data_IF_283609879099
#
_entry.id   IF_283609879099
#
_cell.length_a   1.000
_cell.length_b   1.000
_cell.length_c   1.000
_cell.angle_alpha   90.00
_cell.angle_beta   90.00
_cell.angle_gamma   90.00
#
_symmetry.space_group_name_H-M   'P 1'
#
loop_
_entity.id
_entity.type
_entity.pdbx_description
1 polymer ?
#
# COMPACT_ATOMS: atom_id res chain seq x y z
N UNK A 1 13.07 0.61 6.50
CA UNK A 1 12.04 1.36 6.38
C UNK A 1 10.58 1.53 6.40
N UNK A 2 9.79 1.92 7.47
CA UNK A 2 8.35 1.50 7.01
C UNK A 2 7.39 2.53 6.37
N UNK A 3 7.32 2.27 5.18
CA UNK A 3 6.53 3.05 3.80
C UNK A 3 4.90 2.72 3.45
N UNK A 4 3.91 3.72 3.58
CA UNK A 4 2.87 3.17 2.64
C UNK A 4 2.83 3.78 1.43
N UNK A 5 2.66 2.81 0.70
CA UNK A 5 1.85 3.67 -1.02
C UNK A 5 0.79 3.06 -1.33
N UNK A 6 0.22 4.07 -1.90
CA UNK A 6 -0.78 4.40 -2.92
C UNK A 6 -1.08 5.39 -3.76
N UNK A 7 -2.40 4.85 -4.54
CA UNK A 7 -2.51 5.69 -5.75
C UNK A 7 -3.82 6.25 -5.40
N UNK A 8 -4.33 7.29 -5.74
CA UNK A 8 -5.23 8.15 -5.61
C UNK A 8 -5.59 8.98 -6.84
N UNK A 9 -7.46 9.08 -7.24
CA UNK A 9 -7.80 9.53 -7.74
C UNK A 9 -8.20 11.39 -6.98
N UNK A 10 -9.03 12.45 -7.75
CA UNK A 10 -9.26 13.52 -6.85
C UNK A 10 -10.40 13.31 -5.74
N UNK A 11 -9.59 14.04 -4.72
CA UNK A 11 -10.10 14.12 -3.05
C UNK A 11 -9.74 12.71 -2.52
N UNK A 12 -8.98 12.15 -3.10
CA UNK A 12 -8.46 11.08 -2.58
C UNK A 12 -9.00 9.66 -2.34
N UNK A 13 -9.54 9.43 -3.54
CA UNK A 13 -10.58 8.34 -3.51
C UNK A 13 -9.30 6.94 -4.00
N UNK A 14 -9.44 5.76 -3.26
CA UNK A 14 -8.51 4.94 -3.90
C UNK A 14 -9.20 3.78 -3.93
N UNK A 15 -10.53 3.75 -3.80
CA UNK A 15 -11.28 2.21 -3.77
C UNK A 15 -12.52 2.61 -4.71
N UNK A 16 -12.83 1.37 -4.73
CA UNK A 16 -14.64 1.53 -5.79
C UNK A 16 -14.90 -0.04 -5.31
N UNK A 17 -16.06 -0.48 -4.77
CA UNK A 17 -16.51 -2.01 -4.39
C UNK A 17 -15.09 -2.52 -4.16
N UNK A 18 -14.06 -2.21 -3.10
CA UNK A 18 -13.44 -3.32 -3.01
C UNK A 18 -12.11 -3.60 -3.96
N UNK A 19 -12.55 -2.73 -4.76
CA UNK A 19 -11.12 -2.26 -5.99
C UNK A 19 -11.03 -1.12 -6.41
N UNK A 20 -9.30 -1.15 -7.41
CA UNK A 20 -9.36 0.16 -8.10
C UNK A 20 -10.51 0.86 -8.97
N UNK A 21 -10.87 1.88 -8.85
CA UNK A 21 -11.62 2.83 -9.97
C UNK A 21 -11.25 3.29 -11.70
N UNK A 22 -9.59 2.80 -11.15
CA UNK A 22 -8.83 2.93 -12.28
C UNK A 22 -8.19 2.02 -13.31
N UNK A 23 -7.35 1.59 -14.36
CA UNK A 23 -7.14 0.90 -14.77
C UNK A 23 -5.70 1.90 -15.25
N UNK A 24 -4.25 1.48 -14.74
CA UNK A 24 -3.30 2.60 -14.75
C UNK A 24 -1.69 1.57 -14.96
N UNK A 25 -1.76 1.04 -16.11
CA UNK A 25 -0.32 -0.03 -16.16
C UNK A 25 0.90 0.25 -15.67
N UNK A 26 1.40 1.73 -16.20
CA UNK A 26 2.50 2.34 -15.68
C UNK A 26 2.49 2.69 -14.69
N UNK A 27 1.57 3.17 -13.45
CA UNK A 27 1.16 3.31 -12.50
C UNK A 27 1.08 1.85 -11.48
N UNK A 28 0.98 0.56 -11.99
CA UNK A 28 1.19 -0.59 -11.45
C UNK A 28 2.55 -1.26 -11.40
N UNK A 29 3.35 -1.06 -12.54
CA UNK A 29 4.58 -0.73 -12.64
C UNK A 29 5.66 -0.06 -11.63
N UNK A 30 5.08 1.00 -11.94
CA UNK A 30 5.55 1.87 -10.65
C UNK A 30 6.10 1.25 -9.50
N UNK A 31 4.52 1.05 -9.01
CA UNK A 31 4.11 0.44 -7.58
C UNK A 31 5.01 -1.19 -7.62
N UNK A 32 5.20 -1.73 -8.36
CA UNK A 32 6.21 -3.19 -8.71
C UNK A 32 7.43 -2.65 -8.32
N UNK A 33 8.01 -1.34 -8.76
CA UNK A 33 9.50 -1.42 -9.10
C UNK A 33 9.90 -0.89 -7.72
N UNK A 34 9.09 -0.05 -6.80
CA UNK A 34 8.93 0.29 -5.75
C UNK A 34 9.10 -0.66 -4.29
N UNK A 35 7.94 -1.93 -5.09
CA UNK A 35 7.84 -3.17 -4.11
C UNK A 35 8.69 -3.63 -4.00
N UNK A 36 9.38 -4.18 -4.68
CA UNK A 36 10.25 -5.51 -5.70
C UNK A 36 11.15 -5.68 -4.64
N UNK A 37 11.16 -6.70 -3.82
CA UNK A 37 12.86 -7.50 -2.59
C UNK A 37 11.86 -6.84 -1.52
N UNK A 38 10.99 -6.27 -1.16
CA UNK A 38 10.66 -5.55 0.20
C UNK A 38 9.15 -6.00 0.51
N UNK A 39 8.88 -6.43 1.95
CA UNK A 39 7.52 -7.22 2.36
C UNK A 39 6.20 -6.13 2.20
N UNK A 40 5.18 -6.58 1.29
CA UNK A 40 4.12 -6.05 1.22
C UNK A 40 3.15 -6.03 2.46
N UNK A 41 2.39 -5.59 3.21
CA UNK A 41 1.04 -5.54 3.96
C UNK A 41 -0.02 -5.42 3.12
N UNK A 42 -1.32 -5.98 3.36
CA UNK A 42 -2.35 -5.84 2.99
C UNK A 42 -3.25 -6.28 3.84
N UNK A 43 -4.76 -5.57 4.05
CA UNK A 43 -6.00 -6.58 4.54
C UNK A 43 -6.09 -7.52 3.67
N UNK A 44 -7.64 -8.23 3.98
CA UNK A 44 -7.71 -9.12 3.14
C UNK A 44 -8.77 -8.77 1.90
N UNK A 45 -9.48 -7.59 2.13
CA UNK A 45 -9.99 -7.18 1.29
C UNK A 45 -9.00 -6.59 -0.10
N UNK A 46 -8.00 -6.20 0.42
CA UNK A 46 -6.96 -6.25 -1.13
C UNK A 46 -6.19 -7.19 -1.45
N UNK A 47 -6.28 -8.04 -0.40
CA UNK A 47 -5.89 -9.64 -0.82
C UNK A 47 -6.52 -10.16 -1.87
N UNK A 48 -8.30 -10.17 -1.66
CA UNK A 48 -8.79 -10.81 -3.14
C UNK A 48 -8.83 -9.74 -3.41
N UNK A 49 -8.25 -8.39 -3.84
CA UNK A 49 -8.60 -7.51 -5.49
C UNK A 49 -7.52 -8.37 -5.90
N UNK A 50 -6.44 -8.30 -5.97
CA UNK A 50 -5.93 -9.40 -6.76
C UNK A 50 -5.14 -10.71 -6.87
N UNK A 51 -6.96 -10.90 -6.40
CA UNK A 51 -6.63 -12.79 -6.87
C UNK A 51 -6.50 -13.44 -6.12
N UNK A 52 -5.88 -13.13 -4.58
CA UNK A 52 -6.00 -14.24 -3.96
C UNK A 52 -4.46 -14.71 -4.06
N UNK A 53 -3.42 -14.28 -4.71
CA UNK A 53 -1.94 -14.59 -5.58
C UNK A 53 -1.03 -13.54 -4.73
N UNK A 54 0.02 -14.45 -4.66
CA UNK A 54 1.22 -13.59 -3.68
C UNK A 54 1.55 -12.56 -4.62
N UNK A 55 2.39 -11.26 -4.64
CA UNK A 55 3.04 -10.54 -5.40
C UNK A 55 4.09 -11.40 -5.63
N UNK A 56 4.93 -11.27 -6.49
CA UNK A 56 5.92 -12.11 -7.12
C UNK A 56 7.39 -11.43 -6.79
N UNK A 57 7.92 -11.79 -6.19
CA UNK A 57 9.48 -11.39 -5.02
C UNK A 57 9.46 -10.27 -4.32
N UNK A 58 8.59 -10.76 -3.94
CA UNK A 58 8.05 -9.78 -2.10
C UNK A 58 7.57 -11.36 -1.23
N UNK A 59 7.98 -10.40 0.12
CA UNK A 59 7.12 -11.50 1.04
C UNK A 59 5.92 -11.12 1.40
N UNK A 60 4.80 -11.70 1.55
CA UNK A 60 3.57 -11.22 1.45
C UNK A 60 2.70 -11.27 2.76
N UNK A 61 2.31 -10.60 3.19
CA UNK A 61 1.79 -10.41 5.03
C UNK A 61 0.02 -10.19 4.75
N UNK A 62 -0.68 -10.87 4.82
CA UNK A 62 -2.29 -10.67 5.21
C UNK A 62 -2.22 -10.02 6.41
N UNK A 63 -2.92 -8.95 6.60
CA UNK A 63 -3.16 -8.78 8.12
C UNK A 63 -4.95 -9.06 8.31
N UNK A 64 -5.07 -9.47 8.88
CA UNK A 64 -6.60 -10.49 9.49
C UNK A 64 -6.71 -10.99 10.62
N UNK A 65 -7.50 -10.94 10.94
CA UNK A 65 -7.95 -11.96 12.31
C UNK A 65 -8.29 -13.39 11.56
N UNK A 66 -8.73 -13.88 10.42
CA UNK A 66 -8.65 -14.84 10.05
C UNK A 66 -7.67 -15.95 10.26
N UNK A 67 -7.84 -17.80 10.42
CA UNK A 67 -6.79 -18.49 10.22
C UNK A 67 -6.24 -18.73 9.46
N UNK A 68 -7.50 -18.95 8.25
CA UNK A 68 -7.51 -19.27 6.24
C UNK A 68 -7.81 -18.11 5.86
N UNK A 69 -7.42 -17.83 5.02
CA UNK A 69 -7.30 -17.04 3.48
C UNK A 69 -7.06 -17.85 2.19
N UNK A 70 -8.15 -17.87 1.13
CA UNK A 70 -8.00 -18.15 0.12
C UNK A 70 -6.51 -17.77 -0.48
N UNK A 71 -6.18 -19.15 -1.28
CA UNK A 71 -4.50 -18.78 -1.89
C UNK A 71 -3.68 -19.26 -0.64
N UNK A 72 -4.02 -19.30 0.53
CA UNK A 72 -2.63 -18.96 1.71
C UNK A 72 -1.93 -20.75 1.18
N UNK A 73 -0.69 -21.22 1.33
CA UNK A 73 -0.02 -22.03 1.60
C UNK A 73 1.05 -22.26 2.58
N UNK A 74 1.05 -20.80 3.23
CA UNK A 74 1.91 -20.94 4.29
C UNK A 74 3.89 -20.69 4.44
N UNK A 75 4.14 -20.61 2.58
CA UNK A 75 5.22 -19.99 2.18
C UNK A 75 5.32 -18.96 1.76
N UNK A 76 4.72 -18.57 0.47
CA UNK A 76 4.83 -17.34 0.19
C UNK A 76 4.20 -16.49 0.75
N UNK A 77 3.20 -16.45 1.66
CA UNK A 77 2.35 -15.90 2.15
C UNK A 77 1.85 -16.20 3.44
N UNK A 78 1.58 -15.02 4.43
CA UNK A 78 1.89 -15.05 5.91
C UNK A 78 0.68 -14.67 6.32
N UNK A 79 0.15 -15.09 7.21
CA UNK A 79 -0.96 -14.30 8.09
C UNK A 79 -0.44 -13.62 9.26
N UNK A 80 -0.79 -12.21 9.56
CA UNK A 80 -0.81 -12.06 10.85
C UNK A 80 -2.30 -11.27 11.22
N UNK A 81 -2.17 -11.41 12.74
CA UNK A 81 -3.31 -10.49 13.47
C UNK A 81 -3.30 -9.52 14.17
N UNK A 82 -2.33 -9.44 14.36
CA UNK A 82 -2.29 -7.71 14.48
C UNK A 82 -0.93 -7.04 13.68
N UNK A 83 -1.31 -5.32 14.39
CA UNK A 83 0.20 -4.98 13.37
C UNK A 83 1.49 -5.48 14.34
N UNK A 84 1.57 -5.59 15.53
CA UNK A 84 2.98 -5.56 16.57
C UNK A 84 3.47 -7.28 16.05
N UNK A 85 2.81 -8.34 15.54
CA UNK A 85 3.64 -9.05 15.02
C UNK A 85 4.27 -9.18 13.74
N UNK A 86 3.39 -8.42 12.74
CA UNK A 86 4.49 -7.36 11.43
C UNK A 86 5.68 -7.03 11.90
N UNK A 87 5.77 -5.72 12.62
CA UNK A 87 6.64 -4.75 12.84
C UNK A 87 7.73 -6.24 13.55
N UNK A 88 7.45 -6.81 14.49
CA UNK A 88 8.26 -7.83 14.76
C UNK A 88 9.15 -8.42 14.04
N UNK A 89 8.30 -9.02 13.21
CA UNK A 89 8.96 -9.62 11.85
C UNK A 89 9.79 -8.68 10.99
N UNK A 90 9.15 -7.58 11.04
CA UNK A 90 10.19 -6.48 10.21
C UNK A 90 11.36 -5.94 10.91
N UNK A 91 11.27 -6.09 11.75
CA UNK A 91 12.53 -5.73 13.10
C UNK A 91 13.77 -6.47 12.55
N UNK A 92 13.50 -7.87 12.51
CA UNK A 92 14.26 -8.76 11.83
C UNK A 92 14.57 -9.14 11.02
N UNK A 93 14.61 -8.12 9.90
CA UNK A 93 14.54 -8.30 8.71
C UNK A 93 15.58 -7.16 8.07
N UNK A 94 16.12 -7.00 6.67
CA UNK A 94 17.06 -6.18 6.38
C UNK A 94 15.59 -5.71 5.03
N UNK A 95 14.64 -5.72 5.15
CA UNK A 95 13.83 -5.60 3.78
C UNK A 95 12.69 -4.27 4.15
N UNK A 96 12.56 -3.57 3.31
CA UNK A 96 11.42 -2.22 3.57
C UNK A 96 10.09 -3.26 3.83
N UNK A 97 9.25 -2.23 4.96
CA UNK A 97 8.07 -2.90 5.08
C UNK A 97 7.48 -1.89 4.23
N UNK A 98 6.17 -2.69 3.03
CA UNK A 98 5.30 -1.69 2.45
C UNK A 98 4.03 -2.45 2.89
N UNK A 99 3.26 -1.05 3.01
CA UNK A 99 1.81 -1.50 3.87
C UNK A 99 0.74 -0.66 1.86
N UNK A 100 0.66 -1.29 2.08
CA UNK A 100 -0.67 -1.49 0.28
C UNK A 100 -1.66 -1.40 0.33
N UNK A 101 -2.77 -1.36 1.23
CA UNK A 101 -4.08 -0.77 1.45
C UNK A 101 -4.88 -2.18 2.67
N UNK A 102 -6.44 -2.02 2.37
CA UNK A 102 -6.78 -0.44 2.16
C UNK A 102 -6.83 0.77 3.22
N UNK A 103 -7.60 1.61 3.36
CA UNK A 103 -7.64 2.24 4.07
C UNK A 103 -7.33 2.12 5.57
N UNK A 104 -7.69 0.78 5.80
CA UNK A 104 -7.89 0.86 7.80
C UNK A 104 -6.82 -0.01 7.93
N UNK A 105 -6.03 -0.65 6.60
CA UNK A 105 -4.93 -1.22 6.98
C UNK A 105 -3.74 -0.04 7.42
N UNK A 106 -4.17 1.08 6.35
CA UNK A 106 -2.70 2.03 6.02
C UNK A 106 -2.93 2.83 7.51
N UNK A 107 -4.48 3.27 8.35
CA UNK A 107 -4.34 3.74 9.35
C UNK A 107 -4.08 3.18 10.47
N UNK A 108 -3.96 2.03 10.30
CA UNK A 108 -3.20 1.04 11.67
C UNK A 108 -1.50 1.68 11.40
N UNK A 109 -0.82 1.77 10.88
CA UNK A 109 0.29 2.00 10.15
C UNK A 109 1.00 3.40 10.29
N UNK A 110 -0.08 4.30 10.47
CA UNK A 110 0.60 5.54 10.40
C UNK A 110 0.96 5.90 11.74
N UNK A 111 1.52 5.47 12.75
CA UNK A 111 1.81 5.90 13.98
C UNK A 111 3.73 5.42 13.41
N UNK A 112 3.49 4.35 12.92
CA UNK A 112 5.03 3.44 12.64
C UNK A 112 5.62 4.45 10.94
N UNK A 113 4.69 4.37 10.03
CA UNK A 113 5.30 4.91 9.12
C UNK A 113 6.29 6.10 9.13
N UNK A 114 7.47 5.50 8.32
CA UNK A 114 8.24 6.47 7.91
C UNK A 114 8.61 8.24 7.19
N UNK A 115 8.13 7.34 5.86
CA UNK A 115 8.03 7.52 4.48
C UNK A 115 6.64 7.06 3.47
N UNK A 116 6.33 8.01 2.82
CA UNK A 116 4.89 7.44 2.05
C UNK A 116 5.03 8.00 0.49
N UNK A 117 4.45 7.28 -0.59
CA UNK A 117 4.51 7.45 -2.08
C UNK A 117 3.00 7.53 -2.35
N UNK A 118 2.67 8.79 -3.10
CA UNK A 118 1.59 9.12 -3.81
C UNK A 118 1.12 9.12 -4.97
N UNK A 119 0.69 8.20 -5.42
CA UNK A 119 0.36 8.24 -7.01
C UNK A 119 -0.99 9.20 -6.99
N UNK A 120 -0.95 10.30 -7.63
CA UNK A 120 -2.07 10.97 -8.10
C UNK A 120 -2.66 10.32 -9.90
N UNK A 121 -3.66 9.55 -9.73
CA UNK A 121 -4.03 9.49 -11.22
C UNK A 121 -4.72 10.75 -11.77
N UNK A 122 -4.76 11.03 -13.12
CA UNK A 122 -5.54 11.87 -13.98
C UNK A 122 -7.04 11.15 -14.37
N UNK A 123 -7.78 11.65 -14.18
CA UNK A 123 -9.31 11.24 -14.53
C UNK A 123 -10.57 11.56 -13.75
N UNK A 124 -11.27 11.58 -14.21
CA UNK A 124 -12.62 11.64 -13.06
C UNK A 124 -12.81 10.32 -12.97
N UNK A 125 -12.91 10.21 -11.92
CA UNK A 125 -13.64 8.49 -10.86
C UNK A 125 -14.69 8.73 -9.77
N UNK A 126 -15.28 7.90 -9.86
CA UNK A 126 -16.08 7.65 -8.73
C UNK A 126 -16.18 6.14 -7.43
N UNK A 127 -15.83 6.01 -6.36
CA UNK A 127 -15.88 5.12 -5.76
C UNK A 127 -16.72 5.35 -4.63
N UNK A 128 -16.35 4.79 -3.61
CA UNK A 128 -17.13 4.38 -1.87
C UNK A 128 -15.61 4.32 -0.77
N UNK A 129 -14.04 4.57 -1.42
CA UNK A 129 -13.36 4.34 -0.57
C UNK A 129 -12.06 5.46 -0.55
N UNK A 130 -12.23 6.67 0.67
CA UNK A 130 -11.28 7.16 0.67
C UNK A 130 -10.08 7.82 1.31
N UNK A 131 -9.08 7.70 1.58
CA UNK A 131 -8.02 8.17 2.55
C UNK A 131 -6.88 9.21 2.19
N UNK A 132 -7.37 9.99 3.38
CA UNK A 132 -6.71 11.50 3.69
C UNK A 132 -6.02 11.76 4.91
N UNK A 133 -6.35 10.70 5.28
CA UNK A 133 -5.42 10.76 6.71
C UNK A 133 -4.21 11.42 6.98
N UNK A 134 -3.58 11.33 5.90
CA UNK A 134 -1.81 11.88 5.43
C UNK A 134 -1.71 13.26 5.18
N UNK A 135 -2.79 13.65 5.11
CA UNK A 135 -2.74 15.15 4.10
C UNK A 135 -2.20 15.93 4.80
N UNK A 136 -2.06 16.18 5.83
CA UNK A 136 -1.67 16.95 6.93
C UNK A 136 0.02 16.80 6.89
N UNK A 137 0.60 15.98 6.16
CA UNK A 137 2.08 15.21 5.74
C UNK A 137 2.45 16.20 4.45
N UNK A 138 1.54 16.17 3.45
CA UNK A 138 1.62 16.38 2.20
C UNK A 138 2.25 17.60 1.97
N UNK A 139 3.69 18.13 2.79
CA UNK A 139 3.73 19.53 2.70
C UNK A 139 4.77 19.93 1.52
N UNK A 140 5.36 20.29 1.07
CA UNK A 140 6.24 20.74 0.19
C UNK A 140 7.93 20.71 0.51
N UNK A 141 8.06 20.76 2.06
CA UNK A 141 8.92 20.72 2.90
C UNK A 141 9.18 19.33 3.00
N UNK A 142 7.98 18.49 2.80
CA UNK A 142 8.43 17.12 3.51
C UNK A 142 8.57 15.92 1.73
N UNK A 143 8.96 17.13 0.51
CA UNK A 143 8.96 16.41 -0.57
C UNK A 143 10.26 15.46 -0.86
N UNK A 144 10.40 14.15 -0.86
CA UNK A 144 11.91 13.73 -0.94
C UNK A 144 12.02 14.02 -2.56
N UNK A 145 10.99 13.35 -3.23
CA UNK A 145 11.21 13.30 -5.04
C UNK A 145 9.62 12.96 -5.47
N UNK A 146 9.61 14.11 -6.89
CA UNK A 146 8.24 13.90 -7.85
C UNK A 146 8.72 13.23 -8.87
N UNK A 147 8.05 11.99 -9.37
CA UNK A 147 8.21 11.14 -10.46
C UNK A 147 6.69 11.71 -11.47
N UNK A 148 7.25 12.47 -12.51
CA UNK A 148 5.89 12.42 -13.41
C UNK A 148 6.12 11.46 -14.39
N UNK A 149 5.21 10.32 -14.13
CA UNK A 149 4.62 9.40 -15.34
C UNK A 149 3.67 9.66 -16.63
N UNK A 150 3.04 8.37 -16.91
CA UNK A 150 1.90 8.47 -17.93
C UNK A 150 0.83 8.35 -17.33
N UNK A 151 -0.21 9.18 -16.84
CA UNK A 151 -1.59 9.62 -16.57
C UNK A 151 -1.22 9.63 -14.75
N UNK A 152 0.09 9.90 -14.57
CA UNK A 152 -0.09 9.78 -12.72
C UNK A 152 0.74 10.73 -12.60
N UNK A 153 0.92 11.51 -11.62
CA UNK A 153 2.12 11.95 -10.86
C UNK A 153 2.71 11.15 -9.60
N UNK A 154 3.49 10.63 -9.40
CA UNK A 154 4.04 10.08 -8.12
C UNK A 154 4.85 10.69 -7.18
N UNK A 155 4.38 11.17 -5.67
CA UNK A 155 5.34 12.11 -4.86
C UNK A 155 5.87 11.27 -3.46
N UNK A 156 6.79 11.03 -3.69
CA UNK A 156 7.42 10.48 -2.49
C UNK A 156 7.50 12.03 -1.01
N UNK A 157 7.24 11.49 -0.08
CA UNK A 157 7.37 12.01 0.99
C UNK A 157 7.69 11.22 2.39
N UNK A 158 8.37 12.56 2.89
CA UNK A 158 8.74 12.06 4.29
C UNK A 158 7.55 12.56 5.34
N UNK A 159 7.72 11.68 6.54
CA UNK A 159 6.37 11.61 7.42
C UNK A 159 7.04 12.22 8.54
N UNK A 160 7.86 13.41 8.73
CA UNK A 160 8.39 14.05 9.59
C UNK A 160 7.75 15.27 10.52
#
# INVERSE_FOLDING_TARGET
>A
MIKLIWAEAEGGLIGAEGSLPWHNGTDLNYFKNQTTGGIVVMGHTTWKSIGCRPLKNRVNIVLTHRDEIEGYDGEEVYIANNVEEIIDFYEHSDKDLWIIGGASVYKQFIPYCEEFIVSVIEGDYSGDTYFTDMNEYRKPENIIVTLKGEGFVATHYRKA
#
